data_IF_251188808493
#
_entry.id   IF_251188808493
#
_cell.length_a   1.000
_cell.length_b   1.000
_cell.length_c   1.000
_cell.angle_alpha   90.00
_cell.angle_beta   90.00
_cell.angle_gamma   90.00
#
_symmetry.space_group_name_H-M   'P 1'
#
loop_
_entity.id
_entity.type
_entity.pdbx_description
1 polymer ?
#
# COMPACT_ATOMS: atom_id res chain seq x y z
N UNK A 1 22.54 -37.62 -4.63
CA UNK A 1 21.31 -38.12 -4.21
C UNK A 1 20.52 -36.01 -3.75
N UNK A 2 19.67 -36.17 -4.89
CA UNK A 2 19.39 -34.58 -5.05
C UNK A 2 17.63 -34.62 -4.37
N UNK A 3 17.76 -34.15 -3.07
CA UNK A 3 16.53 -33.72 -2.45
C UNK A 3 15.90 -32.80 -3.31
N UNK A 4 14.36 -33.46 -3.90
CA UNK A 4 13.74 -32.71 -4.52
C UNK A 4 12.53 -32.41 -3.60
N UNK A 5 13.19 -31.11 -2.54
CA UNK A 5 12.07 -30.65 -1.42
C UNK A 5 11.66 -29.82 -2.36
N UNK A 6 10.70 -29.59 -2.96
CA UNK A 6 10.18 -28.44 -3.83
C UNK A 6 9.14 -27.99 -2.46
N UNK A 7 9.17 -27.03 -1.71
CA UNK A 7 8.51 -26.03 -0.99
C UNK A 7 7.49 -25.41 -1.55
N UNK A 8 6.18 -25.42 -0.89
CA UNK A 8 5.37 -24.60 -1.38
C UNK A 8 5.02 -23.52 -1.05
N UNK A 9 4.69 -22.63 -2.87
CA UNK A 9 5.59 -21.42 -3.16
C UNK A 9 4.98 -20.08 -1.97
N UNK A 10 3.89 -20.18 -1.14
CA UNK A 10 3.66 -19.60 0.23
C UNK A 10 4.98 -19.47 1.27
N UNK A 11 5.27 -20.51 1.40
CA UNK A 11 6.43 -21.00 2.51
C UNK A 11 7.56 -20.14 2.00
N UNK A 12 7.95 -20.66 0.63
CA UNK A 12 8.92 -20.39 0.37
C UNK A 12 9.27 -18.78 -0.01
N UNK A 13 8.02 -18.24 -0.05
CA UNK A 13 8.42 -16.07 -0.17
C UNK A 13 8.36 -15.99 1.04
N UNK A 14 7.73 -16.50 2.15
CA UNK A 14 8.03 -16.12 3.75
C UNK A 14 9.67 -16.47 4.08
N UNK A 15 9.92 -17.60 3.92
CA UNK A 15 11.53 -17.75 4.07
C UNK A 15 12.50 -17.19 3.39
N UNK A 16 12.07 -16.37 2.24
CA UNK A 16 12.70 -15.58 1.54
C UNK A 16 12.76 -14.55 1.72
N UNK A 17 11.51 -13.79 2.17
CA UNK A 17 11.47 -12.59 3.13
C UNK A 17 11.88 -12.56 4.45
N UNK A 18 11.82 -13.62 5.12
CA UNK A 18 12.33 -13.47 6.38
C UNK A 18 14.15 -13.19 5.84
N UNK A 19 14.56 -14.20 5.32
CA UNK A 19 16.05 -14.47 5.08
C UNK A 19 16.84 -13.51 4.62
N UNK A 20 16.08 -12.30 3.88
CA UNK A 20 16.78 -11.05 3.33
C UNK A 20 16.69 -10.00 4.53
N UNK A 21 15.15 -9.74 5.30
CA UNK A 21 15.45 -8.92 6.43
C UNK A 21 16.59 -8.69 6.88
N UNK A 22 17.57 -9.68 7.13
CA UNK A 22 18.46 -9.95 8.45
C UNK A 22 20.13 -10.02 7.64
N UNK A 23 19.90 -9.76 6.39
CA UNK A 23 21.54 -9.65 5.51
C UNK A 23 21.57 -8.59 4.64
N UNK A 24 22.54 -7.58 5.35
CA UNK A 24 22.81 -6.48 4.70
C UNK A 24 23.47 -6.55 3.60
N UNK A 25 23.05 -6.78 2.54
CA UNK A 25 23.45 -5.92 0.72
C UNK A 25 24.92 -7.10 0.95
N UNK A 26 25.40 -8.25 0.97
CA UNK A 26 26.59 -8.41 1.05
C UNK A 26 26.31 -10.16 0.69
N UNK A 27 25.88 -10.57 0.70
CA UNK A 27 25.61 -12.59 0.15
C UNK A 27 24.51 -12.51 -0.49
N UNK A 28 24.76 -12.04 -1.64
CA UNK A 28 24.11 -12.46 -2.97
C UNK A 28 24.04 -13.56 -3.39
N UNK A 29 25.34 -14.45 -2.52
CA UNK A 29 25.78 -16.42 -3.34
C UNK A 29 24.77 -16.70 -3.21
N UNK A 30 23.64 -16.21 -2.09
CA UNK A 30 22.17 -17.60 -1.72
C UNK A 30 20.98 -16.90 -2.46
N UNK A 31 20.89 -16.17 -2.91
CA UNK A 31 20.14 -15.56 -3.69
C UNK A 31 19.76 -16.37 -5.42
N UNK A 32 20.69 -16.66 -6.05
CA UNK A 32 21.32 -17.55 -6.93
C UNK A 32 20.74 -19.25 -6.29
N UNK A 33 21.62 -19.66 -5.57
CA UNK A 33 21.56 -20.46 -5.25
C UNK A 33 20.33 -21.49 -4.16
N UNK A 34 19.80 -20.44 -2.94
CA UNK A 34 18.46 -20.68 -2.55
C UNK A 34 17.52 -20.15 -4.04
N UNK A 35 17.41 -19.33 -4.22
CA UNK A 35 16.10 -19.60 -5.42
C UNK A 35 16.22 -20.74 -6.21
N UNK A 36 16.75 -20.95 -6.89
CA UNK A 36 16.55 -22.13 -7.51
C UNK A 36 16.12 -23.62 -6.82
N UNK A 37 16.09 -23.49 -5.28
CA UNK A 37 15.50 -24.55 -4.56
C UNK A 37 14.03 -24.30 -4.11
N UNK A 38 13.44 -22.49 -4.53
CA UNK A 38 12.73 -22.04 -3.76
C UNK A 38 11.52 -21.47 -5.05
N UNK A 39 10.74 -22.32 -4.95
CA UNK A 39 9.53 -21.76 -5.83
C UNK A 39 8.73 -20.38 -5.62
N UNK A 40 9.38 -19.48 -5.93
CA UNK A 40 8.74 -18.26 -5.32
C UNK A 40 7.96 -17.33 -6.46
N UNK A 41 7.12 -16.84 -5.55
CA UNK A 41 5.75 -16.13 -6.64
C UNK A 41 5.49 -14.41 -5.77
N UNK A 42 6.23 -14.28 -4.74
CA UNK A 42 6.37 -12.82 -4.60
C UNK A 42 7.48 -12.35 -4.58
N UNK A 43 8.15 -11.55 -4.87
CA UNK A 43 9.70 -10.81 -4.42
C UNK A 43 9.19 -9.50 -3.94
N UNK A 44 9.73 -8.77 -3.03
CA UNK A 44 9.90 -7.38 -2.51
C UNK A 44 11.44 -8.11 -2.07
N UNK A 45 12.10 -7.23 -2.39
CA UNK A 45 13.82 -6.49 -2.18
C UNK A 45 14.39 -5.69 -2.06
N UNK A 46 14.70 -5.58 -0.89
CA UNK A 46 15.57 -4.15 -0.05
C UNK A 46 17.20 -5.03 -0.52
N UNK A 47 18.11 -4.69 -1.79
CA UNK A 47 17.84 -4.54 -2.91
C UNK A 47 17.82 -5.44 -3.94
N UNK A 48 16.97 -4.95 -5.16
CA UNK A 48 17.06 -5.89 -6.13
C UNK A 48 18.29 -5.43 -7.24
N UNK A 49 18.87 -6.63 -6.80
CA UNK A 49 20.45 -5.85 -7.82
C UNK A 49 20.11 -6.55 -9.03
N UNK A 50 20.78 -6.02 -10.10
CA UNK A 50 20.92 -7.20 -11.43
C UNK A 50 21.39 -8.38 -11.33
N UNK A 51 21.59 -8.64 -10.13
CA UNK A 51 21.99 -10.11 -10.16
C UNK A 51 21.13 -11.35 -10.03
N UNK A 52 19.51 -10.84 -9.23
CA UNK A 52 18.64 -11.77 -9.28
C UNK A 52 18.00 -12.51 -10.19
N UNK A 53 18.32 -13.77 -10.83
CA UNK A 53 17.51 -14.21 -12.12
C UNK A 53 15.94 -14.79 -11.71
N UNK A 54 15.27 -13.80 -11.39
CA UNK A 54 13.91 -13.81 -11.31
C UNK A 54 13.12 -14.86 -12.70
N UNK A 55 13.71 -14.34 -13.70
CA UNK A 55 13.77 -15.34 -14.83
C UNK A 55 12.84 -17.14 -15.10
N UNK A 56 13.50 -17.52 -14.01
CA UNK A 56 13.14 -19.04 -13.62
C UNK A 56 12.11 -19.31 -12.75
N UNK A 57 11.23 -18.02 -12.20
CA UNK A 57 10.22 -18.45 -11.57
C UNK A 57 8.65 -17.63 -12.04
N UNK A 58 7.58 -18.06 -11.34
CA UNK A 58 6.06 -17.52 -11.61
C UNK A 58 5.77 -16.60 -11.01
N UNK A 59 6.43 -14.98 -11.32
CA UNK A 59 6.76 -14.77 -10.10
C UNK A 59 5.14 -13.59 -10.40
N UNK A 60 4.05 -13.61 -9.58
CA UNK A 60 3.14 -12.78 -8.90
C UNK A 60 2.76 -11.81 -8.76
N UNK A 61 3.88 -11.15 -7.64
CA UNK A 61 3.97 -10.28 -7.06
C UNK A 61 5.60 -9.59 -7.17
N UNK A 62 5.85 -8.33 -7.43
CA UNK A 62 6.97 -7.60 -7.69
C UNK A 62 7.06 -6.16 -6.99
N UNK A 63 8.14 -5.90 -6.12
CA UNK A 63 8.54 -4.81 -5.30
C UNK A 63 10.04 -4.33 -6.26
N UNK A 64 9.81 -3.46 -7.11
CA UNK A 64 11.10 -2.68 -7.59
C UNK A 64 11.98 -1.82 -6.82
N UNK A 65 13.26 -1.70 -6.67
CA UNK A 65 13.82 -0.85 -6.01
C UNK A 65 14.44 0.30 -7.20
N UNK A 66 14.00 1.07 -7.44
CA UNK A 66 14.43 1.68 -8.87
C UNK A 66 15.60 2.95 -8.32
N UNK A 67 16.15 2.66 -7.43
CA UNK A 67 17.53 3.91 -7.04
C UNK A 67 18.52 2.71 -7.68
N UNK A 68 18.73 1.26 -7.61
CA UNK A 68 19.72 0.30 -8.37
C UNK A 68 19.73 0.23 -9.67
N UNK A 69 18.64 0.36 -10.65
CA UNK A 69 19.12 0.43 -11.90
C UNK A 69 19.21 2.30 -12.66
N UNK A 70 19.18 3.30 -11.34
CA UNK A 70 19.82 4.62 -11.87
C UNK A 70 21.15 4.70 -12.19
N UNK A 71 21.98 3.69 -11.95
CA UNK A 71 23.96 4.29 -12.45
C UNK A 71 24.30 3.41 -14.01
N UNK A 72 23.08 2.05 -13.93
CA UNK A 72 23.53 1.49 -15.29
C UNK A 72 22.82 1.83 -16.59
N UNK A 73 24.04 2.43 -17.16
CA UNK A 73 23.12 2.49 -18.74
C UNK A 73 22.59 2.04 -19.59
N UNK A 74 22.46 0.65 -19.47
CA UNK A 74 21.71 -0.40 -20.01
C UNK A 74 20.19 0.28 -19.67
N UNK A 75 19.81 0.50 -18.42
CA UNK A 75 18.39 0.76 -18.26
C UNK A 75 18.00 2.33 -18.29
N UNK A 76 19.29 3.18 -19.26
CA UNK A 76 18.86 4.40 -19.40
C UNK A 76 18.77 4.51 -20.79
N UNK A 77 17.40 5.32 -21.17
CA UNK A 77 16.95 5.79 -22.33
C UNK A 77 17.25 6.82 -22.90
N UNK A 78 17.90 7.61 -23.85
CA UNK A 78 17.73 9.13 -24.12
C UNK A 78 16.50 9.35 -24.78
N UNK A 79 16.27 10.62 -24.25
CA UNK A 79 14.56 10.78 -25.14
C UNK A 79 15.19 12.63 -25.38
N UNK A 80 14.00 13.23 -26.00
CA UNK A 80 14.12 15.02 -25.99
C UNK A 80 13.84 15.32 -24.52
N UNK A 81 13.51 15.12 -23.39
CA UNK A 81 13.49 15.58 -22.55
C UNK A 81 14.67 15.30 -21.38
N UNK A 82 16.19 14.70 -22.01
CA UNK A 82 16.89 14.16 -21.29
C UNK A 82 16.74 12.96 -21.13
N UNK A 83 17.71 12.13 -20.41
CA UNK A 83 17.68 10.72 -20.01
C UNK A 83 16.58 10.23 -18.68
N UNK A 84 15.81 9.17 -19.38
CA UNK A 84 14.94 8.18 -18.73
C UNK A 84 15.72 7.04 -18.19
N UNK A 85 15.30 6.32 -16.95
CA UNK A 85 15.04 5.04 -16.89
C UNK A 85 14.05 4.01 -17.87
N UNK A 86 14.41 3.23 -18.14
CA UNK A 86 14.01 2.05 -19.18
C UNK A 86 13.08 1.12 -18.28
N UNK A 87 12.05 1.40 -17.71
CA UNK A 87 10.97 0.30 -16.92
C UNK A 87 10.74 -0.75 -17.57
N UNK A 88 10.86 -1.00 -19.14
CA UNK A 88 10.01 -1.68 -20.08
C UNK A 88 11.40 -2.79 -19.67
N UNK A 89 12.31 -2.52 -20.23
CA UNK A 89 13.80 -3.03 -20.17
C UNK A 89 13.80 -3.67 -18.59
N UNK A 90 14.05 -3.19 -17.78
CA UNK A 90 14.02 -3.12 -16.49
C UNK A 90 12.93 -4.92 -16.23
N UNK A 91 11.79 -4.39 -16.31
CA UNK A 91 10.85 -5.60 -16.57
C UNK A 91 11.24 -6.69 -17.11
N UNK A 92 11.29 -6.96 -18.41
CA UNK A 92 12.10 -7.52 -19.39
C UNK A 92 12.94 -8.20 -18.51
N UNK A 93 14.43 -7.48 -18.00
CA UNK A 93 15.62 -8.58 -16.78
C UNK A 93 15.00 -8.94 -16.30
N UNK A 94 14.01 -8.71 -15.76
CA UNK A 94 13.93 -9.21 -14.16
C UNK A 94 12.61 -10.38 -14.59
N UNK A 95 11.26 -10.57 -15.56
CA UNK A 95 10.82 -11.36 -15.33
C UNK A 95 10.71 -11.95 -16.87
N UNK A 96 9.54 -13.53 -16.67
CA UNK A 96 9.75 -14.15 -17.58
C UNK A 96 8.43 -14.07 -18.54
N UNK A 97 8.02 -14.44 -19.63
CA UNK A 97 7.35 -14.26 -19.82
C UNK A 97 5.50 -14.63 -19.22
N UNK A 98 5.87 -16.05 -18.54
CA UNK A 98 4.82 -16.60 -17.74
C UNK A 98 4.43 -15.63 -16.84
N UNK A 99 5.56 -15.10 -16.21
CA UNK A 99 5.42 -14.06 -14.60
C UNK A 99 4.79 -12.64 -15.53
N UNK A 100 5.24 -12.08 -16.47
CA UNK A 100 4.50 -11.43 -17.62
C UNK A 100 3.01 -11.40 -17.59
N UNK A 101 2.46 -12.77 -17.26
CA UNK A 101 1.36 -12.80 -18.13
C UNK A 101 0.53 -13.18 -16.55
N UNK A 102 1.84 -13.52 -15.17
CA UNK A 102 0.67 -13.87 -14.16
C UNK A 102 1.00 -12.89 -12.99
N UNK A 103 1.55 -11.74 -13.36
CA UNK A 103 1.97 -10.60 -12.76
C UNK A 103 0.71 -9.76 -11.52
N UNK A 104 0.34 -9.94 -10.71
CA UNK A 104 -0.87 -9.38 -10.12
C UNK A 104 -0.43 -7.88 -9.27
N UNK A 105 0.53 -7.91 -9.19
CA UNK A 105 1.26 -6.47 -8.10
C UNK A 105 2.39 -6.31 -8.72
N UNK A 106 2.31 -4.93 -9.05
CA UNK A 106 3.85 -4.13 -9.21
C UNK A 106 4.19 -3.21 -8.55
N UNK A 107 4.79 -2.66 -7.64
CA UNK A 107 5.47 -1.61 -6.77
C UNK A 107 6.81 -1.19 -7.13
N UNK A 108 6.69 0.29 -6.39
CA UNK A 108 8.09 0.67 -7.13
C UNK A 108 8.76 1.36 -5.23
N UNK A 109 10.16 0.89 -5.26
CA UNK A 109 10.30 1.92 -3.84
C UNK A 109 11.76 3.01 -5.38
N UNK A 110 11.68 3.97 -4.49
CA UNK A 110 12.79 5.22 -4.70
C UNK A 110 12.09 5.75 -6.02
N UNK A 111 12.43 7.06 -6.50
CA UNK A 111 11.85 7.66 -7.21
C UNK A 111 12.43 7.14 -9.07
N UNK A 112 12.21 7.21 -9.93
CA UNK A 112 12.30 7.30 -11.15
C UNK A 112 11.41 7.62 -12.16
N UNK A 113 12.45 8.20 -12.69
CA UNK A 113 12.07 9.42 -14.00
C UNK A 113 11.51 8.26 -15.85
N UNK A 114 10.99 8.29 -15.76
CA UNK A 114 10.13 7.14 -17.05
C UNK A 114 9.80 8.26 -18.45
N UNK A 115 10.04 7.54 -19.26
CA UNK A 115 9.42 8.06 -20.73
C UNK A 115 7.96 8.53 -20.53
N UNK A 116 7.50 9.03 -21.53
CA UNK A 116 6.03 9.01 -22.21
C UNK A 116 5.42 7.95 -22.21
N UNK A 117 4.49 7.95 -21.93
CA UNK A 117 3.29 6.48 -21.98
C UNK A 117 4.08 5.33 -21.50
N UNK A 118 4.84 5.37 -20.21
CA UNK A 118 5.17 3.85 -19.65
C UNK A 118 3.92 3.47 -18.88
N UNK A 119 3.36 3.91 -18.45
CA UNK A 119 2.39 2.59 -17.52
C UNK A 119 1.58 2.35 -18.76
N UNK A 120 1.49 2.81 -20.12
CA UNK A 120 0.15 2.54 -20.95
C UNK A 120 1.20 0.80 -21.52
N UNK A 121 2.54 0.98 -21.84
CA UNK A 121 3.24 -0.17 -21.97
C UNK A 121 3.45 -0.68 -20.98
N UNK A 122 3.56 -0.69 -19.58
CA UNK A 122 3.50 -1.72 -18.39
C UNK A 122 2.25 -2.14 -18.63
N UNK A 123 0.90 -1.69 -18.69
CA UNK A 123 -0.59 -2.25 -18.80
C UNK A 123 -0.44 -3.73 -20.15
N UNK A 124 -0.19 -2.82 -21.06
CA UNK A 124 0.13 -3.80 -22.04
C UNK A 124 1.39 -4.97 -22.17
N UNK A 125 2.20 -5.09 -21.39
CA UNK A 125 3.06 -5.55 -20.80
C UNK A 125 2.55 -6.81 -19.50
N UNK A 126 1.55 -6.31 -19.09
CA UNK A 126 1.12 -6.74 -18.05
C UNK A 126 -0.50 -6.93 -17.76
N UNK A 127 -1.16 -7.42 -18.30
CA UNK A 127 -2.49 -7.34 -18.31
C UNK A 127 -3.26 -7.79 -17.50
N UNK A 128 -2.93 -8.25 -16.58
CA UNK A 128 -3.20 -9.11 -15.50
C UNK A 128 -2.73 -8.53 -14.35
N UNK A 129 -2.49 -7.19 -14.01
CA UNK A 129 -2.07 -6.52 -12.97
C UNK A 129 -3.38 -5.86 -12.21
N UNK A 130 -3.15 -6.31 -10.80
CA UNK A 130 -4.73 -5.62 -10.34
C UNK A 130 -3.75 -4.81 -9.37
N UNK A 131 -3.04 -4.67 -9.04
CA UNK A 131 -2.32 -4.05 -8.02
C UNK A 131 -1.06 -2.87 -8.51
N UNK A 132 -0.78 -1.70 -8.59
CA UNK A 132 -0.13 -1.17 -9.23
C UNK A 132 0.27 0.26 -7.96
N UNK A 133 1.34 0.57 -7.85
CA UNK A 133 2.19 1.71 -7.48
C UNK A 133 2.39 2.63 -8.49
N UNK A 134 1.76 3.74 -8.26
CA UNK A 134 1.65 4.90 -9.31
C UNK A 134 2.79 5.94 -8.92
N UNK A 135 4.01 5.95 -9.13
CA UNK A 135 4.82 7.05 -8.39
C UNK A 135 5.08 8.20 -9.61
N UNK A 136 4.45 8.49 -10.09
CA UNK A 136 4.19 9.56 -11.04
C UNK A 136 2.83 10.08 -11.51
N UNK A 137 2.53 10.78 -12.76
CA UNK A 137 1.01 11.22 -13.36
C UNK A 137 0.10 10.25 -13.60
N UNK A 138 -1.77 10.70 -13.30
CA UNK A 138 -2.38 9.89 -13.60
C UNK A 138 -2.96 9.95 -15.12
N UNK A 139 -2.40 10.92 -15.82
CA UNK A 139 -2.70 11.16 -17.81
C UNK A 139 -2.29 9.67 -18.25
N UNK A 140 -2.29 8.33 -17.92
CA UNK A 140 -1.67 7.15 -18.45
C UNK A 140 -2.42 6.03 -17.58
N UNK A 141 -3.18 5.61 -16.79
CA UNK A 141 -3.63 4.63 -16.28
C UNK A 141 -4.93 3.86 -16.69
N UNK A 142 -5.32 4.67 -18.15
CA UNK A 142 -6.81 4.23 -18.81
C UNK A 142 -6.23 3.14 -19.34
N UNK A 143 -4.76 2.61 -19.43
CA UNK A 143 -4.95 1.53 -20.28
C UNK A 143 -4.68 0.14 -19.09
N UNK A 144 -4.64 0.24 -17.54
CA UNK A 144 -4.83 -0.91 -16.59
C UNK A 144 -6.26 -1.06 -16.25
N UNK A 145 -6.99 -1.95 -17.11
CA UNK A 145 -8.29 -2.41 -17.26
C UNK A 145 -8.50 -3.53 -16.24
N UNK A 146 -7.98 -4.37 -15.29
CA UNK A 146 -8.21 -4.91 -14.54
C UNK A 146 -7.67 -4.19 -13.00
N UNK A 147 -7.18 -2.91 -13.21
CA UNK A 147 -6.18 -2.55 -11.35
C UNK A 147 -7.84 -2.42 -10.66
N UNK A 148 -7.37 -3.43 -9.68
CA UNK A 148 -8.29 -3.21 -8.31
C UNK A 148 -8.11 -2.38 -7.22
N UNK A 149 -6.39 -1.99 -7.09
CA UNK A 149 -6.14 -1.19 -6.24
C UNK A 149 -5.01 -0.46 -7.06
N UNK A 150 -4.85 1.10 -6.81
CA UNK A 150 -4.07 1.86 -7.40
C UNK A 150 -3.64 3.01 -6.06
N UNK A 151 -2.15 2.81 -6.09
CA UNK A 151 -1.50 3.46 -4.64
C UNK A 151 -0.80 4.66 -5.32
N UNK A 152 -1.19 5.46 -4.45
CA UNK A 152 -0.63 6.78 -5.07
C UNK A 152 0.24 7.76 -3.75
N UNK A 153 0.88 7.32 -3.17
CA UNK A 153 1.73 7.81 -1.77
C UNK A 153 2.60 8.43 -2.02
N UNK A 154 2.69 9.59 -1.29
CA UNK A 154 3.81 10.77 -1.06
C UNK A 154 3.76 11.31 -3.10
N UNK A 155 2.89 11.38 -2.96
CA UNK A 155 2.22 12.33 -4.06
C UNK A 155 1.77 13.63 -4.25
N UNK A 156 2.52 15.01 -4.90
CA UNK A 156 2.29 16.12 -5.22
C UNK A 156 0.90 16.64 -6.28
N UNK A 157 0.19 16.69 -6.51
CA UNK A 157 -0.93 17.30 -7.44
C UNK A 157 -1.00 18.62 -7.51
N UNK A 158 -0.43 18.97 -8.54
CA UNK A 158 -0.94 20.89 -9.02
C UNK A 158 -1.84 21.19 -9.42
N UNK A 159 -2.46 20.05 -10.81
CA UNK A 159 -3.74 20.69 -11.10
C UNK A 159 -4.34 19.85 -11.11
N UNK A 160 -6.21 19.50 -11.85
CA UNK A 160 -6.79 17.98 -11.94
C UNK A 160 -6.65 17.77 -13.42
N UNK A 161 -5.27 17.62 -13.84
CA UNK A 161 -5.43 16.60 -15.34
C UNK A 161 -5.34 15.31 -14.74
N UNK A 162 -6.00 14.57 -15.81
CA UNK A 162 -5.46 12.91 -15.53
C UNK A 162 -6.71 12.61 -14.39
N UNK A 163 -7.29 13.30 -13.43
CA UNK A 163 -8.14 12.72 -12.49
C UNK A 163 -9.15 12.26 -13.06
N UNK A 164 -10.19 12.38 -13.78
CA UNK A 164 -11.06 11.97 -15.07
C UNK A 164 -10.58 10.36 -14.95
N UNK A 165 -9.69 10.18 -15.70
CA UNK A 165 -9.01 8.86 -15.85
C UNK A 165 -9.53 7.92 -14.68
N UNK A 166 -9.20 8.34 -13.24
CA UNK A 166 -9.89 7.34 -12.45
C UNK A 166 -10.76 6.78 -12.01
N UNK A 167 -12.11 8.00 -12.59
CA UNK A 167 -13.53 7.31 -13.03
C UNK A 167 -13.65 6.19 -14.00
N UNK A 168 -12.74 5.94 -15.35
CA UNK A 168 -12.61 5.36 -16.20
C UNK A 168 -12.02 3.96 -15.85
N UNK A 169 -11.94 3.71 -14.53
CA UNK A 169 -10.65 2.72 -14.04
C UNK A 169 -11.98 1.58 -13.66
N UNK A 170 -12.58 0.25 -14.30
CA UNK A 170 -13.88 -0.21 -14.26
C UNK A 170 -14.47 -0.97 -12.67
N UNK A 171 -12.87 -1.66 -12.80
CA UNK A 171 -12.28 -2.59 -11.56
C UNK A 171 -11.99 -2.12 -10.18
N UNK A 172 -11.72 -0.54 -10.17
CA UNK A 172 -11.05 -0.22 -9.35
C UNK A 172 -12.13 -0.11 -7.80
N UNK A 173 -11.36 -0.46 -6.68
CA UNK A 173 -12.25 -1.05 -5.31
C UNK A 173 -11.20 -0.20 -3.89
N UNK A 174 -10.00 -0.33 -4.66
CA UNK A 174 -8.83 0.36 -3.32
C UNK A 174 -8.40 1.40 -4.41
N UNK A 175 -8.10 2.64 -3.12
CA UNK A 175 -7.39 3.59 -3.87
C UNK A 175 -6.58 4.51 -2.36
N UNK A 176 -5.30 3.85 -2.53
CA UNK A 176 -4.24 4.08 -1.56
C UNK A 176 -3.62 5.91 -1.64
N UNK A 177 -4.43 7.09 -1.20
CA UNK A 177 -3.72 8.24 -1.45
C UNK A 177 -3.07 8.68 -0.38
N UNK A 178 -2.88 8.03 0.72
CA UNK A 178 -1.90 8.70 1.67
C UNK A 178 -0.35 9.48 1.32
N UNK A 179 -0.26 10.29 1.90
CA UNK A 179 0.26 11.30 1.94
C UNK A 179 0.63 12.64 0.71
N UNK A 180 -0.18 12.49 0.53
CA UNK A 180 -1.11 12.81 -0.97
C UNK A 180 -1.36 14.44 -0.75
N UNK A 181 -0.80 15.61 -1.10
CA UNK A 181 -0.66 16.43 -1.47
C UNK A 181 -1.92 17.69 -2.62
N UNK A 182 -2.83 18.16 -2.48
CA UNK A 182 -3.47 18.40 -3.58
C UNK A 182 -5.03 17.64 -4.39
N UNK A 183 -4.85 16.21 -3.87
CA UNK A 183 -5.56 15.08 -4.23
C UNK A 183 -7.23 15.35 -3.80
N UNK A 184 -7.33 16.07 -3.04
CA UNK A 184 -8.92 15.68 -2.80
C UNK A 184 -9.48 17.19 -3.49
N UNK A 185 -8.44 18.17 -3.64
CA UNK A 185 -8.73 19.61 -4.22
C UNK A 185 -8.94 19.30 -5.61
N UNK A 186 -8.45 18.81 -6.41
CA UNK A 186 -8.24 18.66 -7.77
C UNK A 186 -9.09 17.30 -7.85
N UNK A 187 -9.55 15.96 -7.07
CA UNK A 187 -10.81 15.25 -7.51
C UNK A 187 -12.13 16.03 -7.17
N UNK A 188 -11.97 17.25 -6.47
CA UNK A 188 -13.21 17.82 -6.40
C UNK A 188 -14.04 18.77 -7.41
N UNK A 189 -12.52 19.25 -8.49
CA UNK A 189 -12.91 20.09 -9.26
C UNK A 189 -13.48 18.80 -10.90
N UNK A 190 -13.62 17.57 -10.65
CA UNK A 190 -14.11 16.66 -11.64
C UNK A 190 -15.61 15.91 -11.55
N UNK A 191 -16.26 16.18 -12.66
CA UNK A 191 -17.46 15.40 -12.70
C UNK A 191 -16.97 14.16 -12.75
N UNK A 192 -17.71 13.23 -12.17
CA UNK A 192 -17.49 11.59 -11.97
C UNK A 192 -17.89 11.01 -10.71
N UNK A 193 -17.83 9.81 -10.76
CA UNK A 193 -18.21 8.71 -10.05
C UNK A 193 -17.15 7.61 -10.05
N UNK A 194 -16.76 7.04 -8.83
CA UNK A 194 -16.02 5.77 -8.33
C UNK A 194 -17.57 5.11 -9.07
N UNK A 195 -16.94 3.48 -9.99
CA UNK A 195 -18.08 2.52 -9.91
C UNK A 195 -18.48 1.43 -9.14
N UNK A 196 -16.66 1.25 -8.57
CA UNK A 196 -16.94 -0.20 -7.97
C UNK A 196 -15.78 0.24 -6.22
N UNK A 197 -15.32 1.33 -6.35
CA UNK A 197 -14.90 2.14 -5.23
C UNK A 197 -14.91 1.65 -4.00
N UNK A 198 -14.25 0.97 -3.30
CA UNK A 198 -14.95 0.77 -1.83
C UNK A 198 -14.11 1.45 -0.29
N UNK A 199 -13.18 1.34 -0.61
CA UNK A 199 -11.94 1.60 0.00
C UNK A 199 -10.97 3.08 -0.44
N UNK A 200 -10.91 3.95 0.25
CA UNK A 200 -9.88 5.39 0.17
C UNK A 200 -9.53 4.81 2.02
N UNK A 201 -8.04 5.03 1.23
CA UNK A 201 -6.65 4.89 2.51
C UNK A 201 -6.35 6.62 1.81
N UNK A 202 -6.40 7.51 3.05
CA UNK A 202 -6.04 8.79 2.76
C UNK A 202 -5.08 9.39 4.15
N UNK A 203 -4.37 8.71 4.55
CA UNK A 203 -3.60 8.97 5.75
C UNK A 203 -2.27 9.77 5.44
N UNK A 204 -2.39 11.00 6.35
CA UNK A 204 -1.17 12.05 5.90
C UNK A 204 -1.77 12.54 4.96
N UNK A 205 -2.70 12.83 4.10
CA UNK A 205 -3.13 13.70 3.03
C UNK A 205 -4.15 15.30 3.26
N UNK A 206 -4.01 15.64 1.99
CA UNK A 206 -5.04 17.56 2.80
C UNK A 206 -6.06 17.20 2.46
N UNK A 207 -6.70 16.33 3.39
CA UNK A 207 -8.38 15.75 2.85
C UNK A 207 -8.72 17.14 4.05
N UNK A 208 -9.56 17.95 3.48
CA UNK A 208 -10.44 18.53 4.52
C UNK A 208 -11.94 17.58 4.74
N UNK A 209 -12.66 17.88 6.20
CA UNK A 209 -14.18 17.43 6.75
C UNK A 209 -15.02 17.82 5.46
N UNK A 210 -15.11 18.88 5.06
CA UNK A 210 -15.88 19.31 3.87
C UNK A 210 -15.44 18.05 2.71
N UNK A 211 -14.72 18.36 2.35
CA UNK A 211 -14.03 17.42 1.07
C UNK A 211 -14.52 15.87 1.39
N UNK A 212 -14.74 15.56 2.67
CA UNK A 212 -14.94 14.03 3.10
C UNK A 212 -16.52 13.36 2.97
N UNK A 213 -16.78 14.67 3.39
CA UNK A 213 -18.53 14.68 3.16
C UNK A 213 -19.02 14.48 2.05
N UNK A 214 -18.53 15.14 1.37
CA UNK A 214 -18.67 15.45 -0.42
C UNK A 214 -18.52 14.11 -1.12
N UNK A 215 -17.28 13.69 -0.56
CA UNK A 215 -16.59 12.29 -1.19
C UNK A 215 -17.17 11.06 -0.52
N UNK A 216 -18.13 10.71 0.24
CA UNK A 216 -19.00 9.86 0.79
C UNK A 216 -20.32 10.30 0.27
N UNK A 217 -20.55 11.71 0.16
CA UNK A 217 -22.17 11.49 -0.77
C UNK A 217 -21.99 11.46 -2.43
N UNK A 218 -21.09 11.73 -2.70
CA UNK A 218 -20.71 11.35 -4.09
C UNK A 218 -20.92 9.74 -4.72
N UNK A 219 -20.20 8.98 -3.57
CA UNK A 219 -19.72 7.60 -3.93
C UNK A 219 -20.58 6.62 -2.88
N UNK A 220 -21.35 6.39 -2.58
CA UNK A 220 -22.46 5.72 -1.99
C UNK A 220 -21.64 4.33 -1.94
N UNK A 221 -20.79 4.08 -2.81
CA UNK A 221 -20.11 2.60 -2.89
C UNK A 221 -19.02 2.42 -2.00
N UNK A 222 -18.70 3.50 -1.13
CA UNK A 222 -17.83 3.66 -0.44
C UNK A 222 -18.02 3.13 1.09
N UNK A 223 -17.21 2.22 1.58
CA UNK A 223 -17.48 1.10 2.54
C UNK A 223 -16.62 1.48 3.91
N UNK A 224 -15.68 2.10 3.90
CA UNK A 224 -14.60 2.03 4.90
C UNK A 224 -13.50 3.38 4.26
N UNK A 225 -13.84 4.31 4.56
CA UNK A 225 -12.92 5.22 5.12
C UNK A 225 -11.62 5.43 5.68
N UNK A 226 -10.49 5.28 5.49
CA UNK A 226 -9.50 5.15 6.82
C UNK A 226 -8.84 6.99 7.21
N UNK A 227 -9.91 7.35 7.40
CA UNK A 227 -9.91 8.68 7.57
C UNK A 227 -9.99 8.59 9.25
N UNK A 228 -8.46 8.38 9.53
CA UNK A 228 -8.19 8.09 11.00
C UNK A 228 -7.23 9.37 11.18
N UNK A 229 -6.88 10.72 10.84
CA UNK A 229 -7.05 11.64 11.12
C UNK A 229 -7.57 13.04 11.25
N UNK A 230 -8.41 12.82 10.50
CA UNK A 230 -9.74 14.36 10.13
C UNK A 230 -10.78 14.03 11.40
N UNK A 231 -11.21 12.73 11.51
CA UNK A 231 -12.21 12.24 12.79
C UNK A 231 -11.99 13.13 14.53
N UNK A 232 -10.61 13.53 14.26
CA UNK A 232 -10.67 14.51 15.85
C UNK A 232 -11.60 15.80 15.90
N UNK A 233 -12.12 16.29 15.16
CA UNK A 233 -12.76 16.92 15.22
C UNK A 233 -14.87 16.60 15.06
N UNK A 234 -15.48 16.23 15.93
CA UNK A 234 -17.20 16.14 16.43
C UNK A 234 -17.92 15.84 15.09
N UNK A 235 -18.61 14.27 15.55
CA UNK A 235 -19.67 13.64 14.86
C UNK A 235 -18.89 12.89 13.52
N UNK A 236 -18.86 11.91 13.24
CA UNK A 236 -18.40 11.00 12.56
C UNK A 236 -20.14 10.91 11.85
N UNK A 237 -19.92 11.50 10.53
CA UNK A 237 -20.66 11.42 9.75
C UNK A 237 -20.97 9.75 9.06
N UNK A 238 -21.73 9.31 9.75
CA UNK A 238 -22.37 7.45 8.96
C UNK A 238 -21.81 6.56 9.90
N UNK A 239 -20.17 6.31 10.31
CA UNK A 239 -20.27 5.41 11.01
C UNK A 239 -20.07 5.01 12.82
N UNK A 240 -21.26 4.35 13.13
CA UNK A 240 -21.45 4.32 14.49
C UNK A 240 -20.06 4.08 15.23
N UNK A 241 -19.34 4.80 16.62
CA UNK A 241 -18.44 4.47 17.08
C UNK A 241 -18.52 2.33 17.42
N UNK A 242 -19.51 1.88 17.18
CA UNK A 242 -19.55 0.95 17.88
C UNK A 242 -19.07 -0.12 16.81
N UNK A 243 -19.56 0.36 15.52
CA UNK A 243 -19.19 -0.87 13.92
C UNK A 243 -17.88 -0.01 14.16
N UNK A 244 -17.43 0.78 13.99
CA UNK A 244 -15.34 0.71 14.01
C UNK A 244 -14.81 0.41 15.24
N UNK A 245 -15.16 0.28 16.48
CA UNK A 245 -14.63 -0.58 17.36
C UNK A 245 -14.80 -2.00 16.77
N UNK A 246 -15.92 -2.75 16.33
CA UNK A 246 -16.08 -4.07 16.53
C UNK A 246 -15.61 -4.35 15.07
N UNK A 247 -15.03 -3.33 13.56
CA UNK A 247 -14.39 -3.61 13.02
C UNK A 247 -12.76 -3.92 13.28
N UNK A 248 -12.11 -2.99 14.13
CA UNK A 248 -11.02 -3.23 14.42
C UNK A 248 -10.94 -4.56 15.30
N UNK A 249 -11.89 -5.22 16.28
CA UNK A 249 -11.50 -6.01 16.71
C UNK A 249 -11.50 -7.25 15.64
N UNK A 250 -12.74 -7.24 14.98
CA UNK A 250 -12.82 -8.57 13.45
C UNK A 250 -11.18 -8.55 12.63
N UNK A 251 -10.74 -7.42 12.57
CA UNK A 251 -9.53 -7.28 11.73
C UNK A 251 -8.30 -8.17 12.83
N UNK A 252 -7.98 -7.66 13.94
CA UNK A 252 -7.27 -8.15 14.59
C UNK A 252 -7.50 -9.67 15.02
N UNK A 253 -8.55 -9.96 15.01
CA UNK A 253 -8.77 -11.44 15.24
C UNK A 253 -8.65 -12.27 13.89
N UNK A 254 -8.42 -11.66 12.42
CA UNK A 254 -8.69 -12.47 11.18
C UNK A 254 -6.73 -12.41 10.84
N UNK A 255 -6.41 -11.45 11.40
CA UNK A 255 -4.94 -11.17 10.54
C UNK A 255 -4.40 -10.80 12.11
N UNK A 256 -3.96 -12.13 12.93
CA UNK A 256 -3.06 -11.83 14.27
C UNK A 256 -1.77 -11.91 14.06
N UNK A 257 -1.10 -10.78 14.32
CA UNK A 257 0.25 -10.33 13.82
C UNK A 257 1.43 -11.50 14.27
N UNK A 258 2.00 -11.38 13.42
CA UNK A 258 3.57 -12.58 13.72
C UNK A 258 4.60 -11.41 13.24
N UNK A 259 5.38 -11.45 14.29
CA UNK A 259 6.76 -11.26 14.51
C UNK A 259 6.70 -9.46 14.40
N UNK A 260 7.81 -8.39 14.98
CA UNK A 260 7.82 -7.53 15.90
C UNK A 260 7.57 -6.20 14.87
N UNK A 261 6.70 -6.59 14.03
CA UNK A 261 6.22 -5.38 13.40
C UNK A 261 4.74 -4.63 14.49
N UNK A 262 5.31 -3.03 14.14
CA UNK A 262 4.29 -2.09 14.98
C UNK A 262 2.49 -2.57 14.27
N UNK A 263 2.01 -2.76 15.26
CA UNK A 263 0.55 -3.24 14.95
C UNK A 263 -0.38 -1.95 14.47
N UNK A 264 -1.19 -2.23 12.96
CA UNK A 264 -1.57 -1.57 12.21
C UNK A 264 -3.03 -0.77 13.07
N UNK A 265 -3.29 -1.90 13.52
CA UNK A 265 -4.65 -1.67 14.00
C UNK A 265 -4.59 -0.55 15.29
N UNK A 266 -3.35 -1.11 16.10
CA UNK A 266 -2.93 0.09 16.98
C UNK A 266 -2.43 1.42 16.69
N UNK A 267 -2.11 1.31 15.74
CA UNK A 267 -1.59 2.74 14.87
C UNK A 267 -3.80 3.49 14.28
N UNK A 268 -4.26 2.73 14.15
CA UNK A 268 -5.49 3.52 13.90
C UNK A 268 -6.35 3.95 15.03
N UNK A 269 -6.06 3.42 16.33
CA UNK A 269 -6.46 3.62 17.69
C UNK A 269 -5.90 4.23 18.27
N UNK A 270 -4.62 5.12 18.10
CA UNK A 270 -4.24 6.31 19.00
C UNK A 270 -5.11 7.18 18.50
N UNK A 271 -5.65 7.74 17.47
CA UNK A 271 -5.68 9.09 17.08
C UNK A 271 -7.29 8.94 18.09
N UNK A 272 -7.88 7.63 17.54
CA UNK A 272 -9.54 7.59 17.70
C UNK A 272 -9.16 8.00 19.14
N UNK A 273 -8.25 7.69 20.31
CA UNK A 273 -8.60 7.66 21.77
C UNK A 273 -7.68 9.55 21.79
N UNK A 274 -6.66 9.93 21.41
CA UNK A 274 -7.16 11.07 21.08
C UNK A 274 -8.46 12.37 20.54
N UNK A 275 -9.16 11.95 20.05
CA UNK A 275 -10.23 12.20 19.51
C UNK A 275 -11.21 12.30 21.05
N UNK A 276 -11.61 11.34 21.12
CA UNK A 276 -12.71 11.04 22.32
C UNK A 276 -12.09 10.72 23.51
N UNK A 277 -11.30 10.89 23.72
CA UNK A 277 -10.39 11.33 25.51
C UNK A 277 -9.59 12.74 25.33
N UNK A 278 -9.63 14.01 24.68
CA UNK A 278 -8.53 14.79 24.62
C UNK A 278 -7.69 14.81 25.76
N UNK A 279 -6.46 14.99 25.82
CA UNK A 279 -5.26 15.48 26.96
C UNK A 279 -5.08 13.95 27.60
N UNK A 280 -5.89 13.03 27.30
CA UNK A 280 -5.80 11.67 28.34
C UNK A 280 -4.67 11.12 28.04
N UNK A 281 -4.19 10.75 28.57
CA UNK A 281 -2.48 9.27 28.05
C UNK A 281 -3.89 8.02 28.25
N UNK A 282 -3.41 7.26 27.59
CA UNK A 282 -4.03 5.79 27.10
C UNK A 282 -4.05 4.91 28.73
N UNK A 283 -3.07 5.16 29.76
CA UNK A 283 -2.93 4.64 30.95
C UNK A 283 -4.56 5.26 31.58
N UNK A 284 -4.47 6.40 31.53
CA UNK A 284 -5.02 6.90 32.52
C UNK A 284 -6.94 6.73 31.68
N UNK A 285 -7.03 6.63 30.65
CA UNK A 285 -8.34 6.36 30.08
C UNK A 285 -8.68 5.21 30.19
N UNK A 286 -7.62 3.84 30.55
CA UNK A 286 -7.96 2.80 30.72
C UNK A 286 -8.82 2.95 32.55
N UNK A 287 -8.26 3.73 33.57
CA UNK A 287 -8.39 3.85 34.60
C UNK A 287 -9.88 4.88 34.95
N UNK A 288 -9.95 5.61 33.87
CA UNK A 288 -10.80 6.78 34.07
C UNK A 288 -12.07 6.15 33.27
N UNK A 289 -12.28 5.12 32.46
CA UNK A 289 -13.39 4.48 31.42
C UNK A 289 -14.27 4.11 32.66
N UNK A 290 -15.86 4.28 32.49
CA UNK A 290 -16.93 4.41 33.38
C UNK A 290 -17.30 2.44 32.63
N UNK A 291 -17.31 2.06 33.60
CA UNK A 291 -17.86 0.23 33.59
C UNK A 291 -19.26 0.70 33.42
N UNK A 292 -20.21 1.41 33.30
CA UNK A 292 -21.65 1.69 33.06
C UNK A 292 -21.50 1.95 31.57
N UNK A 293 -20.64 2.63 30.82
CA UNK A 293 -20.80 3.76 30.19
C UNK A 293 -20.91 2.56 28.71
N UNK A 294 -21.82 3.30 27.69
CA UNK A 294 -22.23 2.37 26.26
C UNK A 294 -20.39 2.26 26.20
N UNK A 295 -20.23 0.60 25.00
CA UNK A 295 -18.82 0.48 24.55
C UNK A 295 -17.87 -0.06 25.69
N UNK A 296 -18.08 0.10 27.03
CA UNK A 296 -16.85 0.05 27.78
C UNK A 296 -15.85 -0.95 27.61
N UNK A 297 -16.71 -2.19 27.38
CA UNK A 297 -15.74 -3.28 26.65
C UNK A 297 -14.51 -3.18 25.73
N UNK A 298 -15.72 -2.35 24.17
CA UNK A 298 -14.86 -2.23 23.06
C UNK A 298 -13.86 -1.13 23.27
N UNK A 299 -14.32 -0.38 24.35
CA UNK A 299 -12.82 0.79 24.37
C UNK A 299 -11.65 1.05 25.30
N UNK A 300 -12.42 -0.21 26.31
CA UNK A 300 -11.43 -1.26 27.33
C UNK A 300 -10.22 -1.76 26.38
N UNK A 301 -10.69 -2.62 25.65
CA UNK A 301 -10.19 -3.57 24.25
C UNK A 301 -9.09 -2.59 23.53
N UNK A 302 -9.82 -1.84 23.08
CA UNK A 302 -9.06 -0.64 21.87
C UNK A 302 -7.64 -0.13 22.45
N UNK A 303 -7.80 0.30 24.07
CA UNK A 303 -6.82 0.90 25.19
C UNK A 303 -5.86 0.38 25.40
N UNK A 304 -6.34 -1.19 25.45
CA UNK A 304 -5.16 -2.09 26.05
C UNK A 304 -4.46 -2.59 24.56
N UNK A 305 -4.89 -2.56 23.28
CA UNK A 305 -4.45 -2.96 22.34
C UNK A 305 -3.15 -1.50 21.98
N UNK A 306 -3.69 -0.86 21.52
CA UNK A 306 -3.20 0.65 21.66
C UNK A 306 -1.68 0.46 23.10
N UNK A 307 -1.90 0.34 24.33
CA UNK A 307 -0.96 0.25 25.49
C UNK A 307 -0.06 -1.28 24.68
N UNK A 308 -0.54 -2.29 24.78
CA UNK A 308 0.42 -3.56 24.40
C UNK A 308 1.55 -2.97 23.04
N UNK A 309 1.32 -2.83 21.92
CA UNK A 309 2.21 -2.11 20.95
C UNK A 309 2.97 -1.12 21.14
N UNK A 310 2.02 0.26 21.71
CA UNK A 310 2.68 1.65 22.17
C UNK A 310 2.84 1.72 23.69
N UNK A 311 3.72 1.11 24.50
CA UNK A 311 3.73 1.79 25.86
C UNK A 311 4.13 2.55 25.89
N UNK A 312 3.26 3.80 27.11
CA UNK A 312 3.96 5.21 27.21
C UNK A 312 4.98 4.76 28.40
N UNK A 313 5.82 5.95 27.86
CA UNK A 313 6.93 5.79 28.81
C UNK A 313 7.04 5.79 30.36
N UNK A 314 6.81 5.36 31.49
CA UNK A 314 7.01 5.08 32.58
C UNK A 314 8.00 6.29 33.39
N UNK A 315 7.04 7.75 32.94
CA UNK A 315 7.55 8.67 34.07
C UNK A 315 8.05 8.55 35.38
N UNK A 316 9.66 8.40 35.24
CA UNK A 316 9.98 8.37 36.75
C UNK A 316 10.15 9.23 37.80
#
# INVERSE_FOLDING_TARGET
MHLDMSLEASISDQIFSEVIKYRSSRSFVLSKEAGLILNLTSFSSYPVSQNVNLQLYDIRSLTINLIEFRYNSEYIIETEEGPRQDIIGILKTLLNEKSRQNLRELRFEGYGRFERNWVEKVGEMLPNLQIFDLCSSLNQIHGLKNLQALILKELVFQSAEGFQRLFELPSLQVLDVSETKGFFRNLSLCEGTFQNLRFIECWWSDITETQLRDLVRRHSSLKVLAVLEILGQRTIGGVKEEEFLKLMMKVTHKYPILGGEKNKVAKCLIPYFKCIFPNQSIINIIKTLDPKAPLFSERKWAAKTVLRFFPEPVRS
#
